data_IF_591633600727
#
_entry.id   IF_591633600727
#
_cell.length_a   1.000
_cell.length_b   1.000
_cell.length_c   1.000
_cell.angle_alpha   90.00
_cell.angle_beta   90.00
_cell.angle_gamma   90.00
#
_symmetry.space_group_name_H-M   'P 1'
#
loop_
_entity.id
_entity.type
_entity.pdbx_description
1 polymer ?
#
# COMPACT_ATOMS: atom_id res chain seq x y z
N UNK A 1 24.52 27.00 -26.48
CA UNK A 1 23.65 26.52 -26.26
C UNK A 1 23.78 24.54 -26.66
N UNK A 2 23.66 23.92 -25.60
CA UNK A 2 24.12 22.61 -25.72
C UNK A 2 22.64 21.82 -25.58
N UNK A 3 22.25 21.29 -26.84
CA UNK A 3 21.02 20.48 -26.83
C UNK A 3 21.35 19.19 -25.72
N UNK A 4 20.47 18.76 -24.59
CA UNK A 4 20.30 17.97 -24.03
C UNK A 4 19.59 17.05 -24.60
N UNK A 5 20.34 15.53 -25.31
CA UNK A 5 19.26 14.52 -25.41
C UNK A 5 18.17 14.11 -24.56
N UNK A 6 16.98 14.10 -24.73
CA UNK A 6 15.90 14.11 -23.86
C UNK A 6 16.28 12.65 -23.99
N UNK A 7 16.79 11.13 -23.89
CA UNK A 7 16.83 10.23 -23.90
C UNK A 7 16.18 9.53 -22.67
N UNK A 8 14.58 9.67 -22.98
CA UNK A 8 13.56 8.53 -21.86
C UNK A 8 13.87 7.08 -22.01
N UNK A 9 14.46 6.06 -20.86
CA UNK A 9 14.61 4.99 -21.60
C UNK A 9 13.85 4.56 -20.96
N UNK A 10 13.25 3.53 -22.48
CA UNK A 10 12.12 2.99 -22.36
C UNK A 10 12.45 2.48 -20.70
N UNK A 11 10.98 2.40 -20.05
CA UNK A 11 10.98 2.28 -18.88
C UNK A 11 10.72 0.19 -18.62
N UNK A 12 11.92 -0.37 -18.16
CA UNK A 12 11.80 -1.54 -17.29
C UNK A 12 10.92 -1.00 -15.91
N UNK A 13 9.62 -1.22 -15.96
CA UNK A 13 9.01 -0.84 -14.79
C UNK A 13 9.38 -0.99 -13.39
N UNK A 14 8.99 -0.02 -12.38
CA UNK A 14 9.55 -0.04 -11.44
C UNK A 14 9.22 -1.18 -10.61
N UNK A 15 10.06 -1.74 -9.99
CA UNK A 15 9.48 -2.75 -9.05
C UNK A 15 8.60 -2.06 -7.33
N UNK A 16 8.21 -2.41 -6.85
CA UNK A 16 6.70 -1.77 -6.19
C UNK A 16 7.44 -0.95 -4.68
N UNK A 17 9.02 -1.55 -4.97
CA UNK A 17 9.37 -0.68 -3.69
C UNK A 17 10.15 1.23 -4.31
N UNK A 18 10.42 0.82 -5.39
CA UNK A 18 10.97 2.23 -6.41
C UNK A 18 9.88 2.75 -6.12
N UNK A 19 8.32 2.51 -6.55
CA UNK A 19 6.75 3.02 -6.71
C UNK A 19 6.75 3.45 -5.23
N UNK A 20 6.96 2.57 -4.31
CA UNK A 20 6.93 3.38 -2.60
C UNK A 20 7.69 4.90 -2.32
N UNK A 21 9.08 4.35 -2.67
CA UNK A 21 9.72 5.60 -2.58
C UNK A 21 9.23 7.07 -3.10
N UNK A 22 8.81 6.76 -4.67
CA UNK A 22 8.30 8.01 -5.20
C UNK A 22 6.85 8.36 -4.76
N UNK A 23 6.33 7.22 -4.44
CA UNK A 23 5.23 8.43 -3.71
C UNK A 23 5.25 9.22 -2.12
N UNK A 24 6.47 8.40 -1.51
CA UNK A 24 6.80 8.70 -0.50
C UNK A 24 7.14 10.48 -0.30
N UNK A 25 8.08 10.72 -1.51
CA UNK A 25 8.79 11.93 -2.04
C UNK A 25 7.75 12.75 -3.31
N UNK A 26 6.32 12.39 -2.86
CA UNK A 26 5.89 13.03 -3.99
C UNK A 26 5.24 14.58 -2.95
N UNK A 27 5.02 15.32 -3.84
CA UNK A 27 4.31 16.27 -2.71
C UNK A 27 2.81 16.39 -3.09
N UNK A 28 2.25 15.83 -1.95
CA UNK A 28 0.80 15.57 -1.91
C UNK A 28 -0.03 16.84 -1.79
N UNK A 29 0.77 17.95 -1.22
CA UNK A 29 -0.06 19.11 -0.81
C UNK A 29 0.30 20.55 -1.72
N UNK A 30 0.67 19.87 -3.18
CA UNK A 30 1.21 20.58 -4.09
C UNK A 30 -0.27 21.55 -4.65
N UNK A 31 -1.83 21.25 -4.20
CA UNK A 31 -2.60 21.93 -4.82
C UNK A 31 -3.12 22.83 -3.64
N UNK A 32 -2.46 23.08 -2.46
CA UNK A 32 -2.75 24.30 -1.51
C UNK A 32 -1.36 24.86 -1.19
N UNK A 33 -0.20 24.98 -2.89
CA UNK A 33 0.52 26.00 -2.81
C UNK A 33 0.21 27.44 -3.74
N UNK A 34 0.18 28.47 -2.87
CA UNK A 34 -0.53 29.92 -4.20
C UNK A 34 0.59 30.18 -5.27
N UNK A 35 1.89 29.49 -5.74
CA UNK A 35 2.51 29.52 -7.00
C UNK A 35 1.78 28.47 -7.96
N UNK A 36 1.49 28.68 -9.04
CA UNK A 36 0.79 28.41 -10.03
C UNK A 36 1.32 27.61 -10.31
N UNK A 37 2.99 27.51 -10.47
CA UNK A 37 3.75 26.77 -10.58
C UNK A 37 3.92 25.40 -10.06
N UNK A 38 3.65 25.67 -8.78
CA UNK A 38 3.73 24.07 -8.18
C UNK A 38 2.55 23.65 -8.14
N UNK A 39 1.43 24.50 -8.25
CA UNK A 39 -0.08 23.91 -8.36
C UNK A 39 0.14 22.74 -9.69
N UNK A 40 0.27 23.06 -10.74
CA UNK A 40 0.31 22.53 -12.03
C UNK A 40 1.09 21.48 -12.33
N UNK A 41 2.66 21.76 -11.65
CA UNK A 41 3.43 20.66 -11.54
C UNK A 41 3.01 19.72 -11.06
N UNK A 42 2.35 19.70 -9.66
CA UNK A 42 1.72 18.72 -8.22
C UNK A 42 0.54 17.92 -9.51
N UNK A 43 0.14 19.15 -9.58
CA UNK A 43 -1.50 18.30 -11.08
C UNK A 43 -0.71 17.13 -11.92
N UNK A 44 0.32 17.58 -12.43
CA UNK A 44 1.25 16.65 -13.46
C UNK A 44 1.67 15.86 -13.37
N UNK A 45 2.17 15.92 -12.46
CA UNK A 45 2.94 14.75 -11.77
C UNK A 45 2.27 13.84 -10.81
N UNK A 46 0.78 14.21 -10.62
CA UNK A 46 0.31 13.00 -9.99
C UNK A 46 -0.42 12.38 -11.47
N UNK A 47 -1.01 12.93 -11.94
CA UNK A 47 -1.81 12.19 -13.31
C UNK A 47 -0.79 11.27 -13.78
N UNK A 48 0.78 11.38 -14.14
CA UNK A 48 1.56 10.58 -14.28
C UNK A 48 1.70 9.52 -13.08
N UNK A 49 1.70 9.32 -12.03
CA UNK A 49 1.85 8.58 -10.95
C UNK A 49 0.57 7.76 -11.15
N UNK A 50 -0.72 7.87 -10.85
CA UNK A 50 -1.92 7.52 -11.26
C UNK A 50 -2.01 6.64 -12.45
N UNK A 51 -1.25 7.24 -13.85
CA UNK A 51 -1.18 6.40 -15.32
C UNK A 51 -0.55 5.46 -14.79
N UNK A 52 1.30 5.64 -13.79
CA UNK A 52 1.70 4.03 -14.02
C UNK A 52 1.50 3.32 -13.27
N UNK A 53 0.43 3.83 -11.32
CA UNK A 53 -0.43 2.51 -10.82
C UNK A 53 -1.38 2.04 -11.88
N UNK A 54 -2.06 2.61 -13.27
CA UNK A 54 -2.83 2.18 -14.07
C UNK A 54 -1.97 1.07 -14.63
N UNK A 55 -1.30 1.59 -15.14
CA UNK A 55 -0.35 0.43 -15.89
C UNK A 55 0.59 -1.33 -15.74
N UNK A 56 0.75 -1.04 -14.11
CA UNK A 56 1.31 -1.84 -13.19
C UNK A 56 0.56 -2.24 -12.62
N UNK A 57 -1.06 -2.24 -12.06
CA UNK A 57 -1.93 -2.82 -12.06
C UNK A 57 -2.27 -3.13 -10.62
N UNK A 58 -3.28 -3.91 -10.03
CA UNK A 58 -4.18 -3.93 -8.61
C UNK A 58 -3.27 -3.15 -7.47
N UNK A 59 -1.84 -4.11 -7.34
CA UNK A 59 -1.20 -3.50 -6.56
C UNK A 59 -0.91 -2.38 -6.06
N UNK A 60 -0.23 -1.12 -7.37
CA UNK A 60 0.18 0.07 -7.17
C UNK A 60 -0.87 0.76 -7.39
N UNK A 61 -2.15 0.66 -7.55
CA UNK A 61 -3.11 1.45 -7.67
C UNK A 61 -3.57 1.79 -5.96
N UNK A 62 -4.31 0.48 -5.28
CA UNK A 62 -4.19 0.10 -4.21
C UNK A 62 -2.93 1.46 -3.30
N UNK A 63 -1.69 0.92 -3.69
CA UNK A 63 -0.77 1.58 -3.01
C UNK A 63 -0.80 3.48 -2.67
N UNK A 64 -1.18 3.50 -4.09
CA UNK A 64 -1.50 5.23 -4.93
C UNK A 64 -2.61 5.21 -3.72
N UNK A 65 -3.49 5.21 -3.42
CA UNK A 65 -5.19 5.63 -3.30
C UNK A 65 -4.66 5.09 -1.87
N UNK A 66 -4.14 4.83 -0.79
CA UNK A 66 -3.59 3.96 0.55
C UNK A 66 -3.00 5.40 0.92
N UNK A 67 -1.73 5.82 0.33
CA UNK A 67 -0.89 6.99 0.57
C UNK A 67 -1.62 8.14 0.08
N UNK A 68 -2.42 8.55 -0.31
CA UNK A 68 -3.27 9.57 -0.89
C UNK A 68 -4.61 9.94 0.35
N UNK A 69 -5.19 8.66 0.66
CA UNK A 69 -6.00 8.54 2.24
C UNK A 69 -5.18 9.11 3.26
N UNK A 70 -3.58 8.34 3.32
CA UNK A 70 -2.93 8.66 4.46
C UNK A 70 -2.16 10.28 4.54
N UNK A 71 -2.28 10.35 3.93
CA UNK A 71 -1.34 11.62 3.66
C UNK A 71 -2.96 12.80 3.95
N UNK A 72 -4.07 12.44 3.85
CA UNK A 72 -5.39 13.29 3.28
C UNK A 72 -5.99 13.09 4.75
N UNK A 73 -5.53 12.72 5.86
CA UNK A 73 -5.97 12.02 7.08
C UNK A 73 -5.50 12.33 8.39
N UNK A 74 -6.10 12.57 9.58
CA UNK A 74 -5.43 13.15 10.53
C UNK A 74 -6.17 14.55 10.80
N UNK A 75 -5.19 15.32 11.86
CA UNK A 75 -6.09 16.02 12.45
C UNK A 75 -5.56 17.56 11.72
N UNK A 76 -6.70 18.37 11.67
CA UNK A 76 -7.64 18.84 13.15
C UNK A 76 -8.79 18.75 13.38
N UNK A 77 -9.70 17.99 14.57
CA UNK A 77 -10.70 17.61 15.30
C UNK A 77 -10.83 16.27 15.28
N UNK A 78 -9.92 15.84 16.17
CA UNK A 78 -10.01 13.80 16.56
C UNK A 78 -9.91 12.67 15.07
N UNK A 79 -9.70 13.47 14.19
CA UNK A 79 -9.98 12.12 12.95
C UNK A 79 -8.91 11.30 13.14
N UNK A 80 -9.47 10.07 12.87
CA UNK A 80 -8.22 8.98 13.14
C UNK A 80 -7.39 8.71 11.52
N UNK A 81 -6.03 8.65 12.53
CA UNK A 81 -5.10 9.05 10.79
C UNK A 81 -5.13 7.39 10.83
N UNK A 82 -5.31 7.69 8.91
CA UNK A 82 -5.10 6.19 8.50
C UNK A 82 -3.82 6.01 8.75
N UNK A 83 -3.45 4.78 8.74
CA UNK A 83 -2.04 3.75 9.14
C UNK A 83 -1.46 4.01 8.00
N UNK A 84 0.23 4.39 7.68
CA UNK A 84 0.73 4.56 6.49
C UNK A 84 1.18 3.22 5.58
N UNK A 85 1.09 2.99 4.41
CA UNK A 85 1.47 1.55 4.06
C UNK A 85 2.64 1.37 4.64
N UNK A 86 3.57 0.39 4.93
CA UNK A 86 4.71 0.16 5.27
C UNK A 86 5.39 0.12 3.75
N UNK A 87 7.01 -0.15 3.80
CA UNK A 87 7.62 -0.33 2.82
C UNK A 87 7.44 -1.47 2.41
N UNK A 88 7.32 -1.89 1.05
CA UNK A 88 7.36 -3.09 0.22
C UNK A 88 8.78 -3.93 0.84
N UNK A 89 8.84 -4.86 1.66
CA UNK A 89 10.35 -5.64 1.47
C UNK A 89 10.25 -6.77 0.49
N UNK A 90 11.60 -7.02 0.24
CA UNK A 90 11.55 -8.32 -0.44
C UNK A 90 11.88 -9.58 0.79
N UNK A 91 10.71 -10.37 0.73
CA UNK A 91 10.20 -11.11 2.31
C UNK A 91 11.41 -12.09 1.53
N UNK A 92 12.49 -12.84 2.79
CA UNK A 92 13.06 -14.18 2.38
C UNK A 92 12.58 -14.47 2.95
N UNK A 93 12.89 -16.23 2.96
CA UNK A 93 12.01 -16.96 3.77
C UNK A 93 12.53 -16.78 5.32
N UNK A 94 13.94 -16.39 5.77
CA UNK A 94 13.78 -15.75 6.89
C UNK A 94 13.21 -14.82 7.34
N UNK A 95 12.27 -13.98 6.81
CA UNK A 95 11.13 -13.41 7.70
C UNK A 95 10.27 -13.85 7.40
N UNK A 96 9.64 -14.63 6.79
CA UNK A 96 8.64 -15.72 7.60
C UNK A 96 9.02 -16.75 8.81
N UNK A 97 9.85 -17.04 8.78
CA UNK A 97 10.15 -17.77 9.86
C UNK A 97 10.65 -16.97 11.18
N UNK A 98 10.72 -15.71 11.01
CA UNK A 98 10.67 -14.78 12.22
C UNK A 98 9.27 -14.38 12.46
N UNK A 99 8.27 -14.27 11.78
CA UNK A 99 7.01 -13.80 11.75
C UNK A 99 6.21 -15.16 12.40
N UNK A 100 6.36 -16.13 12.17
CA UNK A 100 6.07 -17.07 12.37
C UNK A 100 6.42 -17.51 13.71
N UNK A 101 7.89 -17.83 14.71
CA UNK A 101 8.35 -17.67 15.66
C UNK A 101 7.90 -16.29 16.33
N UNK A 102 7.85 -14.88 16.31
CA UNK A 102 7.26 -14.03 16.91
C UNK A 102 5.88 -14.42 17.00
N UNK A 103 5.26 -14.97 16.36
CA UNK A 103 3.47 -15.39 16.46
C UNK A 103 3.22 -16.68 17.44
N UNK A 104 4.04 -17.43 17.13
CA UNK A 104 3.84 -18.97 18.46
C UNK A 104 4.80 -18.40 18.92
N UNK A 105 5.50 -17.60 19.93
CA UNK A 105 5.73 -16.79 20.98
C UNK A 105 4.86 -16.10 21.95
N UNK A 106 3.94 -15.29 20.81
CA UNK A 106 2.86 -14.29 21.35
C UNK A 106 1.85 -15.73 21.83
N UNK A 107 1.17 -16.90 21.16
CA UNK A 107 0.45 -17.36 21.55
C UNK A 107 0.91 -18.61 22.81
N UNK A 108 2.03 -18.77 22.81
CA UNK A 108 2.45 -19.16 24.32
C UNK A 108 1.91 -18.27 25.53
N UNK A 109 2.75 -17.05 25.44
CA UNK A 109 2.91 -15.98 26.09
C UNK A 109 1.24 -15.88 26.99
N UNK A 110 0.18 -15.92 25.33
CA UNK A 110 -1.32 -15.68 25.71
C UNK A 110 -1.82 -16.64 26.68
N UNK A 111 -1.47 -17.88 26.17
CA UNK A 111 -1.63 -19.47 27.32
C UNK A 111 -1.03 -19.02 28.61
N UNK A 112 0.33 -18.23 28.94
CA UNK A 112 0.85 -18.29 30.20
C UNK A 112 0.16 -17.57 31.01
N UNK A 113 -0.13 -16.40 30.64
CA UNK A 113 -1.12 -15.39 31.36
C UNK A 113 -2.76 -15.30 31.48
N UNK A 114 -3.24 -15.37 32.91
CA UNK A 114 -4.41 -15.52 33.17
C UNK A 114 -5.22 -14.08 32.83
N UNK A 115 -4.69 -13.05 32.43
CA UNK A 115 -5.38 -12.11 31.92
C UNK A 115 -4.23 -11.41 31.10
N UNK A 116 -5.12 -11.55 29.57
CA UNK A 116 -4.19 -10.59 28.80
C UNK A 116 -3.83 -9.06 28.81
N UNK A 117 -2.73 -8.73 28.39
CA UNK A 117 -2.42 -7.41 28.79
C UNK A 117 -2.54 -6.76 27.93
N UNK A 118 -2.98 -5.66 27.61
CA UNK A 118 -3.14 -4.72 26.54
C UNK A 118 -2.09 -4.60 25.51
N UNK A 119 -0.76 -4.81 26.40
CA UNK A 119 0.60 -4.60 25.14
C UNK A 119 0.63 -5.70 24.22
N UNK A 120 -0.02 -7.26 24.85
CA UNK A 120 0.26 -8.00 24.08
C UNK A 120 -0.82 -8.46 22.59
N UNK A 121 -1.95 -7.53 23.22
CA UNK A 121 -2.98 -7.49 21.91
C UNK A 121 -2.31 -6.68 21.17
N UNK A 122 -1.86 -5.50 21.52
CA UNK A 122 -0.72 -4.67 20.51
C UNK A 122 -0.15 -5.15 19.72
N UNK A 123 0.82 -5.96 20.45
CA UNK A 123 1.65 -6.60 19.20
C UNK A 123 0.70 -7.57 18.48
N UNK A 124 0.40 -8.30 18.55
CA UNK A 124 -0.87 -9.46 18.26
C UNK A 124 -1.15 -8.91 16.65
N UNK A 125 -1.79 -7.58 17.08
CA UNK A 125 -3.06 -7.00 15.98
C UNK A 125 -1.08 -6.31 14.99
N UNK A 126 -0.20 -5.84 15.50
CA UNK A 126 0.94 -5.37 14.34
C UNK A 126 1.34 -6.37 13.94
N UNK A 127 1.64 -7.29 14.45
CA UNK A 127 2.02 -8.82 13.36
C UNK A 127 1.01 -9.37 12.23
N UNK A 128 -0.19 -9.14 12.75
CA UNK A 128 -1.46 -9.32 11.80
C UNK A 128 -1.44 -8.45 10.74
N UNK A 129 -1.05 -6.90 11.35
CA UNK A 129 -1.22 -5.95 10.10
C UNK A 129 0.04 -6.08 9.57
N UNK A 130 0.81 -6.57 9.54
CA UNK A 130 2.12 -7.04 9.06
C UNK A 130 1.78 -7.90 7.92
N UNK A 131 1.55 -8.97 8.14
CA UNK A 131 0.78 -10.42 7.24
C UNK A 131 -0.29 -9.92 6.35
N UNK A 132 -0.93 -8.78 6.71
CA UNK A 132 -2.00 -8.19 5.63
C UNK A 132 -1.32 -7.55 4.75
N UNK A 133 0.06 -6.78 5.09
CA UNK A 133 0.31 -5.96 4.01
C UNK A 133 1.16 -7.26 3.28
N UNK A 134 1.85 -8.21 3.83
CA UNK A 134 1.92 -9.08 2.98
C UNK A 134 1.32 -9.64 1.87
N UNK A 135 0.16 -9.59 2.21
CA UNK A 135 -1.27 -10.54 1.44
C UNK A 135 -1.42 -9.50 0.09
N UNK A 136 -1.36 -8.02 0.93
CA UNK A 136 -1.79 -6.73 0.17
C UNK A 136 -0.66 -6.89 -1.70
N UNK A 137 0.90 -7.01 -1.11
CA UNK A 137 1.83 -6.79 -1.85
C UNK A 137 1.79 -8.23 -2.68
N UNK A 138 1.31 -9.29 -2.21
CA UNK A 138 1.38 -10.55 -3.24
C UNK A 138 0.65 -10.38 -4.45
N UNK A 139 -0.02 -9.45 -4.84
CA UNK A 139 -0.45 -9.86 -6.25
C UNK A 139 -1.92 -11.23 -5.91
N UNK A 140 -2.68 -11.10 -5.03
CA UNK A 140 -3.06 -12.28 -4.66
C UNK A 140 -2.36 -13.81 -4.81
N UNK A 141 -1.24 -13.88 -4.62
CA UNK A 141 -0.67 -15.01 -4.21
C UNK A 141 -1.36 -15.78 -3.44
N UNK A 142 -0.75 -17.57 -3.31
CA UNK A 142 -1.02 -18.26 -2.19
C UNK A 142 -0.39 -17.84 -0.81
N UNK A 143 -0.75 -17.95 0.27
CA UNK A 143 0.26 -17.77 1.64
C UNK A 143 1.05 -19.26 1.76
N UNK A 144 2.14 -18.55 2.11
CA UNK A 144 3.47 -20.08 1.97
C UNK A 144 3.23 -20.62 3.07
N UNK A 145 3.72 -21.41 3.41
CA UNK A 145 2.99 -22.78 4.15
C UNK A 145 3.32 -22.31 5.79
N UNK A 146 4.22 -21.36 6.40
CA UNK A 146 4.41 -20.64 7.67
C UNK A 146 3.33 -20.02 7.45
N UNK A 147 2.75 -19.43 6.92
CA UNK A 147 1.60 -18.21 7.46
C UNK A 147 0.13 -19.03 7.37
N UNK A 148 0.34 -19.98 5.97
CA UNK A 148 -0.92 -20.88 5.87
C UNK A 148 -1.25 -21.84 6.88
N UNK A 149 -0.44 -22.17 7.71
CA UNK A 149 -0.62 -23.19 9.33
C UNK A 149 -1.13 -22.35 10.30
N UNK A 150 -1.44 -21.17 10.24
CA UNK A 150 -2.34 -20.73 11.04
C UNK A 150 -3.48 -20.13 10.83
N UNK A 151 -4.56 -20.38 10.85
CA UNK A 151 -5.37 -19.68 11.05
C UNK A 151 -5.68 -18.31 10.67
N UNK A 152 -5.03 -17.24 12.00
CA UNK A 152 -5.17 -15.95 12.49
C UNK A 152 -4.23 -15.74 11.22
N UNK A 153 -3.19 -16.07 10.98
CA UNK A 153 -2.16 -15.29 9.91
C UNK A 153 -2.65 -15.68 8.35
N UNK A 154 -3.18 -16.74 8.24
CA UNK A 154 -3.71 -17.15 6.70
C UNK A 154 -5.06 -16.34 6.61
N UNK A 155 -5.98 -15.86 7.45
CA UNK A 155 -7.09 -14.71 7.41
C UNK A 155 -6.46 -13.16 7.10
N UNK A 156 -5.52 -13.02 7.86
CA UNK A 156 -4.59 -11.86 8.14
C UNK A 156 -4.09 -11.05 6.42
N UNK A 157 -3.32 -12.32 5.68
CA UNK A 157 -3.06 -12.39 4.14
C UNK A 157 -4.21 -12.67 3.71
N UNK A 158 -5.49 -12.85 3.36
CA UNK A 158 -6.43 -13.12 2.58
C UNK A 158 -6.84 -11.93 2.28
N UNK A 159 -7.42 -11.19 4.14
CA UNK A 159 -8.27 -10.03 3.95
C UNK A 159 -6.97 -9.01 3.05
N UNK A 160 -5.75 -9.30 3.19
CA UNK A 160 -5.05 -8.32 2.28
C UNK A 160 -4.86 -8.18 0.72
N UNK A 161 -4.86 -10.18 0.35
CA UNK A 161 -5.27 -9.97 -0.71
C UNK A 161 -6.72 -9.46 -1.35
N UNK A 162 -7.85 -9.68 -0.69
CA UNK A 162 -9.28 -9.15 -0.92
C UNK A 162 -9.27 -7.87 -0.87
N UNK A 163 -8.64 -7.35 -0.10
CA UNK A 163 -9.08 -5.48 0.02
C UNK A 163 -8.21 -5.20 -1.62
N UNK A 164 -7.43 -5.51 -1.90
CA UNK A 164 -6.35 -5.28 -3.18
C UNK A 164 -6.90 -5.26 -3.83
N UNK A 165 -7.87 -6.49 -4.20
CA UNK A 165 -8.59 -7.24 -5.49
C UNK A 165 -9.91 -6.01 -5.75
N UNK A 166 -10.22 -5.92 -4.39
CA UNK A 166 -12.33 -5.45 -3.99
C UNK A 166 -11.92 -3.88 -4.42
N UNK A 167 -10.51 -2.89 -4.09
CA UNK A 167 -10.37 -1.55 -4.43
C UNK A 167 -10.25 -1.71 -5.58
N UNK A 168 -9.11 -2.59 -6.21
CA UNK A 168 -9.20 -2.42 -7.56
C UNK A 168 -10.07 -2.17 -8.78
N UNK A 169 -10.86 -3.71 -8.47
CA UNK A 169 -12.03 -3.41 -9.30
C UNK A 169 -13.07 -2.56 -9.03
N UNK A 170 -13.79 -1.91 -8.06
CA UNK A 170 -13.82 -0.92 -8.06
C UNK A 170 -13.21 0.59 -8.28
N UNK A 171 -11.93 1.03 -8.38
CA UNK A 171 -11.61 1.76 -9.23
C UNK A 171 -11.85 2.03 -11.02
N UNK A 172 -11.45 1.01 -11.41
CA UNK A 172 -11.33 0.24 -12.86
C UNK A 172 -12.80 0.78 -13.36
N UNK A 173 -13.93 0.76 -12.40
CA UNK A 173 -15.40 0.72 -13.06
C UNK A 173 -15.21 1.98 -12.87
N UNK A 174 -14.94 3.08 -11.79
CA UNK A 174 -14.94 4.84 -11.71
C UNK A 174 -14.40 5.30 -12.75
N UNK A 175 -12.89 4.80 -12.75
CA UNK A 175 -12.40 5.76 -14.00
C UNK A 175 -12.80 4.77 -15.29
N UNK A 176 -14.07 4.24 -15.97
CA UNK A 176 -14.17 3.55 -17.10
C UNK A 176 -15.77 4.47 -16.77
N UNK A 177 -16.47 4.21 -15.98
CA UNK A 177 -17.72 6.07 -15.95
C UNK A 177 -17.21 7.43 -16.41
N UNK A 178 -16.25 7.60 -15.59
CA UNK A 178 -15.66 9.07 -16.03
C UNK A 178 -15.17 9.08 -17.42
N UNK A 179 -14.34 8.26 -17.88
CA UNK A 179 -14.01 8.42 -19.36
C UNK A 179 -14.99 8.11 -20.00
N UNK A 180 -16.59 7.28 -19.85
CA UNK A 180 -17.33 7.26 -20.52
C UNK A 180 -18.37 8.68 -20.70
N UNK A 181 -18.18 9.37 -19.92
CA UNK A 181 -18.51 10.65 -19.54
C UNK A 181 -18.37 11.86 -19.98
N UNK A 182 -16.95 11.85 -20.80
CA UNK A 182 -15.87 12.73 -21.13
C UNK A 182 -16.14 12.20 -22.80
N UNK A 183 -16.19 11.23 -23.27
CA UNK A 183 -16.59 10.89 -24.77
C UNK A 183 -17.69 11.83 -25.36
N UNK A 184 -17.07 12.67 -26.16
CA UNK A 184 -17.72 13.40 -27.08
C UNK A 184 -18.90 12.86 -27.95
N UNK A 185 -20.09 12.98 -27.75
CA UNK A 185 -21.39 12.66 -28.71
C UNK A 185 -20.43 13.00 -30.17
#
# INVERSE_FOLDING_TARGET
MQHLPCNVPAHSFPDTLSFYERLDQFDWFSCFSDSSDVYWRGERLFGEIEQIALDNGPVFLWLTKSFSKHMSSGEPWNTPKFPKPPAPVEWTLSHYIELRVAYEHLQIERFARRAVGTDLIEQEAELLRAVFYLGAYSGGQKPPALIAGSVELSLAWSTGCTEVAEFSSQELERITIRQRAKAPR
#
